data_IF_162075839405
#
_entry.id   IF_162075839405
#
_cell.length_a   1.000
_cell.length_b   1.000
_cell.length_c   1.000
_cell.angle_alpha   90.00
_cell.angle_beta   90.00
_cell.angle_gamma   90.00
#
_symmetry.space_group_name_H-M   'P 1'
#
loop_
_entity.id
_entity.type
_entity.pdbx_description
1 polymer ?
#
# COMPACT_ATOMS: atom_id res chain seq x y z
N UNK A 1 -11.39 32.82 -6.56
CA UNK A 1 -10.49 31.42 -6.21
C UNK A 1 -10.96 30.77 -7.66
N UNK A 2 -10.48 29.73 -7.82
CA UNK A 2 -10.18 29.29 -9.36
C UNK A 2 -11.17 27.88 -8.54
N UNK A 3 -12.30 27.50 -9.62
CA UNK A 3 -13.20 26.80 -9.36
C UNK A 3 -13.33 25.48 -10.24
N UNK A 4 -13.38 24.01 -9.76
CA UNK A 4 -13.20 23.17 -10.46
C UNK A 4 -14.60 22.54 -10.62
N UNK A 5 -15.00 21.38 -11.53
CA UNK A 5 -16.11 20.79 -11.48
C UNK A 5 -16.63 19.58 -12.38
N UNK A 6 -17.14 18.41 -11.62
CA UNK A 6 -16.61 16.97 -11.90
C UNK A 6 -18.37 16.57 -12.33
N UNK A 7 -18.07 15.96 -13.61
CA UNK A 7 -19.76 15.08 -14.14
C UNK A 7 -20.10 14.10 -13.17
N UNK A 8 -20.84 13.92 -12.17
CA UNK A 8 -21.65 13.03 -11.48
C UNK A 8 -22.95 12.94 -11.71
N UNK A 9 -23.69 11.70 -12.35
CA UNK A 9 -25.03 11.37 -13.05
C UNK A 9 -25.37 12.83 -13.63
N UNK A 10 -24.81 13.02 -14.73
CA UNK A 10 -24.91 14.24 -15.81
C UNK A 10 -25.10 15.31 -14.62
N UNK A 11 -24.82 15.79 -13.75
CA UNK A 11 -25.07 16.74 -12.97
C UNK A 11 -23.33 17.17 -12.64
N UNK A 12 -23.15 18.96 -12.62
CA UNK A 12 -21.71 19.16 -12.21
C UNK A 12 -21.36 19.96 -11.05
N UNK A 13 -20.80 18.79 -10.03
CA UNK A 13 -20.73 19.01 -8.73
C UNK A 13 -19.36 19.83 -8.54
N UNK A 14 -18.98 20.77 -7.15
CA UNK A 14 -17.74 21.71 -6.91
C UNK A 14 -16.81 20.91 -6.65
N UNK A 15 -15.59 20.41 -6.99
CA UNK A 15 -14.46 19.88 -6.60
C UNK A 15 -14.27 20.38 -4.97
N UNK A 16 -13.94 19.80 -3.84
CA UNK A 16 -13.36 20.80 -2.64
C UNK A 16 -12.30 21.44 -3.03
N UNK A 17 -12.17 22.51 -1.85
CA UNK A 17 -11.00 23.63 -2.17
C UNK A 17 -9.97 22.59 -1.09
N UNK A 18 -9.79 21.49 -0.98
CA UNK A 18 -8.65 20.89 -0.13
C UNK A 18 -8.13 20.06 -1.31
N UNK A 19 -8.87 19.95 -2.91
CA UNK A 19 -8.31 19.49 -4.03
C UNK A 19 -8.30 19.80 -4.75
N UNK A 20 -7.76 21.41 -5.17
CA UNK A 20 -7.62 22.24 -5.96
C UNK A 20 -5.98 21.82 -6.73
N UNK A 21 -5.09 21.36 -5.77
CA UNK A 21 -4.09 20.68 -6.54
C UNK A 21 -4.04 19.63 -7.21
N UNK A 22 -5.02 18.88 -7.15
CA UNK A 22 -5.50 17.58 -8.19
C UNK A 22 -5.96 18.14 -9.23
N UNK A 23 -6.99 19.39 -8.93
CA UNK A 23 -8.40 19.66 -9.81
C UNK A 23 -6.99 20.22 -11.77
N UNK A 24 -6.05 20.94 -11.31
CA UNK A 24 -5.10 21.77 -11.68
C UNK A 24 -4.08 20.84 -12.37
N UNK A 25 -3.98 19.50 -12.22
CA UNK A 25 -3.08 18.43 -12.78
C UNK A 25 -3.55 17.80 -13.82
N UNK A 26 -5.23 17.47 -13.35
CA UNK A 26 -6.28 16.16 -14.36
C UNK A 26 -6.80 17.27 -15.47
N UNK A 27 -7.39 18.88 -15.23
CA UNK A 27 -7.71 19.64 -16.61
C UNK A 27 -6.95 20.09 -17.12
N UNK A 28 -7.02 19.37 -18.89
CA UNK A 28 -5.50 19.67 -19.58
C UNK A 28 -6.10 20.07 -20.24
N UNK A 29 -7.38 20.41 -20.34
CA UNK A 29 -8.02 21.34 -21.49
C UNK A 29 -8.65 23.14 -21.26
N UNK A 30 -8.53 23.21 -19.79
CA UNK A 30 -8.39 24.54 -18.96
C UNK A 30 -10.07 24.81 -18.79
N UNK A 31 -10.74 24.03 -19.11
CA UNK A 31 -12.16 24.07 -18.98
C UNK A 31 -12.50 24.45 -17.69
N UNK A 32 -11.97 23.83 -16.77
CA UNK A 32 -12.50 24.20 -15.33
C UNK A 32 -13.66 22.41 -14.96
N UNK A 33 -13.94 21.52 -16.07
CA UNK A 33 -14.66 20.39 -15.62
C UNK A 33 -13.57 19.56 -15.68
N UNK A 34 -13.51 18.26 -14.93
CA UNK A 34 -12.83 17.21 -15.10
C UNK A 34 -13.49 16.11 -15.02
N UNK A 35 -13.51 15.59 -16.70
CA UNK A 35 -13.93 14.74 -17.28
C UNK A 35 -13.41 13.07 -16.81
N UNK A 36 -14.35 12.09 -16.63
CA UNK A 36 -13.48 10.71 -16.67
C UNK A 36 -12.28 10.58 -17.13
N UNK A 37 -12.61 10.67 -18.82
CA UNK A 37 -10.97 10.69 -19.53
C UNK A 37 -10.06 11.31 -18.96
N UNK A 38 -9.78 12.80 -18.36
CA UNK A 38 -8.56 12.95 -17.93
C UNK A 38 -8.28 12.70 -16.24
N UNK A 39 -9.35 12.19 -15.73
CA UNK A 39 -9.52 11.68 -14.08
C UNK A 39 -8.82 10.40 -14.72
N UNK A 40 -9.24 9.22 -15.78
CA UNK A 40 -8.62 7.99 -16.01
C UNK A 40 -6.97 8.26 -16.76
N UNK A 41 -6.86 9.05 -17.26
CA UNK A 41 -5.14 9.61 -17.84
C UNK A 41 -4.69 10.10 -16.50
N UNK A 42 -5.18 10.69 -15.77
CA UNK A 42 -4.26 10.99 -14.09
C UNK A 42 -4.04 9.69 -13.78
N UNK A 43 -4.73 9.32 -13.38
CA UNK A 43 -4.71 7.92 -12.64
C UNK A 43 -4.05 6.75 -13.09
N UNK A 44 -4.06 6.84 -14.63
CA UNK A 44 -2.99 5.52 -15.45
C UNK A 44 -1.11 6.59 -15.37
N UNK A 45 -1.47 7.43 -15.26
CA UNK A 45 0.19 8.76 -15.50
C UNK A 45 0.57 8.27 -14.08
N UNK A 46 -0.30 8.05 -12.77
CA UNK A 46 0.16 7.88 -11.41
C UNK A 46 0.38 6.16 -11.53
N UNK A 47 0.19 5.62 -11.99
CA UNK A 47 -0.26 4.02 -12.02
C UNK A 47 -0.96 3.84 -10.86
N UNK A 48 -1.83 4.53 -10.53
CA UNK A 48 -3.09 4.27 -10.15
C UNK A 48 -4.43 3.18 -10.56
N UNK A 49 -4.37 3.41 -11.71
CA UNK A 49 -4.99 2.24 -12.50
C UNK A 49 -4.27 1.07 -13.26
N UNK A 50 -4.56 -0.17 -12.57
CA UNK A 50 -4.16 -1.30 -13.01
C UNK A 50 -4.81 -1.75 -14.51
N UNK A 51 -4.29 -2.73 -15.42
CA UNK A 51 -4.53 -3.25 -16.89
C UNK A 51 -4.24 -4.15 -16.47
N UNK A 52 -4.99 -5.40 -17.43
CA UNK A 52 -4.41 -6.80 -18.15
C UNK A 52 -4.72 -7.20 -19.27
N UNK A 53 -3.56 -7.70 -19.90
CA UNK A 53 -3.83 -8.04 -20.96
C UNK A 53 -5.44 -9.47 -21.17
N UNK A 54 -5.72 -9.28 -22.26
CA UNK A 54 -7.02 -10.28 -22.28
C UNK A 54 -6.83 -10.16 -23.99
N UNK A 55 -7.99 -11.38 -24.44
CA UNK A 55 -7.86 -12.04 -26.17
C UNK A 55 -8.29 -10.67 -27.04
N UNK A 56 -9.22 -9.64 -26.11
CA UNK A 56 -9.66 -8.34 -27.37
C UNK A 56 -8.67 -7.14 -26.71
N UNK A 57 -7.36 -7.15 -26.23
CA UNK A 57 -6.49 -6.05 -26.17
C UNK A 57 -6.34 -6.07 -24.57
N UNK A 58 -5.74 -4.63 -24.22
CA UNK A 58 -5.48 -4.02 -23.05
C UNK A 58 -7.00 -4.07 -22.26
N UNK A 59 -7.21 -4.46 -21.04
CA UNK A 59 -8.40 -3.40 -20.20
C UNK A 59 -8.32 -3.18 -19.01
N UNK A 60 -8.42 -1.99 -18.76
CA UNK A 60 -8.08 -1.13 -17.48
C UNK A 60 -9.13 -1.84 -16.49
N UNK A 61 -8.62 -2.17 -15.54
CA UNK A 61 -9.48 -3.23 -14.36
C UNK A 61 -9.77 -2.28 -13.76
N UNK A 62 -11.01 -2.16 -13.38
CA UNK A 62 -12.38 -1.59 -12.30
C UNK A 62 -12.15 -0.27 -12.29
N UNK A 63 -11.63 0.47 -13.85
CA UNK A 63 -12.01 1.54 -14.22
C UNK A 63 -12.80 2.44 -13.82
N UNK A 64 -14.41 2.26 -13.82
CA UNK A 64 -15.55 3.18 -13.25
C UNK A 64 -15.23 2.91 -11.78
N UNK A 65 -15.13 1.99 -10.80
CA UNK A 65 -14.79 1.73 -9.73
C UNK A 65 -14.37 2.82 -9.16
N UNK A 66 -12.66 3.31 -9.54
CA UNK A 66 -11.81 3.76 -9.33
C UNK A 66 -12.24 4.80 -9.67
N UNK A 67 -12.45 5.62 -10.64
CA UNK A 67 -12.74 6.65 -11.19
C UNK A 67 -13.84 7.33 -10.07
N UNK A 68 -14.74 6.62 -9.91
CA UNK A 68 -16.19 6.99 -9.31
C UNK A 68 -15.43 7.41 -7.78
N UNK A 69 -14.65 6.25 -7.43
CA UNK A 69 -13.91 6.71 -5.66
C UNK A 69 -13.11 7.97 -5.85
N UNK A 70 -12.23 8.04 -6.69
CA UNK A 70 -11.53 9.44 -6.93
C UNK A 70 -12.56 10.95 -6.75
N UNK A 71 -13.52 10.47 -7.95
CA UNK A 71 -14.43 11.55 -7.85
C UNK A 71 -14.53 12.18 -6.47
N UNK A 72 -15.52 10.71 -5.79
CA UNK A 72 -15.97 11.34 -4.47
C UNK A 72 -14.66 12.00 -3.52
N UNK A 73 -13.47 11.34 -3.80
CA UNK A 73 -12.47 11.61 -2.86
C UNK A 73 -12.19 13.06 -3.16
N UNK A 74 -12.00 13.57 -4.58
CA UNK A 74 -11.62 14.53 -5.08
C UNK A 74 -12.93 15.65 -4.60
N UNK A 75 -14.40 16.12 -3.79
CA UNK A 75 -15.29 16.01 -3.27
C UNK A 75 -14.87 16.21 -1.70
N UNK A 76 -13.94 15.78 -1.05
CA UNK A 76 -13.84 15.48 0.26
C UNK A 76 -14.93 13.95 0.78
N UNK A 77 -15.41 13.41 0.38
CA UNK A 77 -16.35 12.45 0.54
C UNK A 77 -15.25 11.26 1.30
N UNK A 78 -15.67 11.04 2.71
CA UNK A 78 -14.90 10.73 4.05
C UNK A 78 -14.76 8.99 3.39
N UNK A 79 -14.17 8.28 2.43
CA UNK A 79 -14.29 7.09 1.78
C UNK A 79 -13.10 5.95 3.07
N UNK A 80 -14.11 5.58 4.28
CA UNK A 80 -13.95 5.07 5.02
C UNK A 80 -13.43 3.85 4.88
N UNK A 81 -11.87 3.18 5.71
CA UNK A 81 -11.65 1.96 4.93
C UNK A 81 -12.07 0.78 5.72
N UNK A 82 -12.78 -0.26 5.08
CA UNK A 82 -13.52 -1.48 5.40
C UNK A 82 -12.91 -1.82 6.80
N UNK A 83 -13.96 -1.92 7.80
CA UNK A 83 -13.77 -2.86 8.66
C UNK A 83 -13.00 -4.00 9.01
N UNK A 84 -12.69 -4.78 8.09
CA UNK A 84 -11.92 -5.97 7.79
C UNK A 84 -10.17 -5.35 7.56
N UNK A 85 -10.43 -3.80 7.26
CA UNK A 85 -8.54 -3.52 6.94
C UNK A 85 -8.36 -3.06 8.07
N UNK A 86 -6.95 -3.68 8.92
CA UNK A 86 -6.38 -3.29 10.56
C UNK A 86 -5.56 -2.11 10.35
N UNK A 87 -5.98 -1.25 11.46
CA UNK A 87 -4.63 -0.24 11.47
C UNK A 87 -3.18 -0.85 11.90
N UNK A 88 -2.43 0.21 11.87
CA UNK A 88 -0.85 -0.64 12.01
C UNK A 88 -0.91 -1.24 13.01
N UNK A 89 -1.50 -1.30 14.28
CA UNK A 89 -1.36 -1.22 15.87
C UNK A 89 -1.87 -3.07 15.75
N UNK A 90 -3.04 -2.93 14.99
CA UNK A 90 -4.03 -4.30 14.68
C UNK A 90 -2.68 -4.78 14.25
N UNK A 91 -2.54 -4.69 13.12
CA UNK A 91 -1.35 -5.68 12.40
C UNK A 91 -0.37 -5.80 13.42
N UNK A 92 0.58 -5.30 14.01
CA UNK A 92 1.30 -5.91 14.67
C UNK A 92 1.20 -6.15 16.12
N UNK A 93 -0.12 -6.12 17.12
CA UNK A 93 -0.57 -7.17 17.53
C UNK A 93 -0.85 -8.33 17.22
N UNK A 94 -1.47 -8.73 15.77
CA UNK A 94 -1.72 -10.11 15.40
C UNK A 94 -0.09 -10.74 14.87
N UNK A 95 0.81 -10.04 14.88
CA UNK A 95 2.12 -10.42 14.42
C UNK A 95 2.51 -10.87 15.29
N UNK A 96 2.09 -10.16 16.88
CA UNK A 96 2.94 -10.60 18.35
C UNK A 96 1.92 -11.99 19.00
N UNK A 97 0.89 -12.00 18.28
CA UNK A 97 -0.50 -13.39 18.37
C UNK A 97 0.35 -14.23 17.99
N UNK A 98 0.79 -14.09 17.02
CA UNK A 98 1.31 -15.40 15.88
C UNK A 98 2.72 -16.04 16.45
N UNK A 99 3.42 -14.84 16.98
CA UNK A 99 4.86 -15.19 17.88
C UNK A 99 4.57 -15.85 19.15
N UNK A 100 3.41 -15.38 19.74
CA UNK A 100 3.33 -16.32 21.20
C UNK A 100 2.52 -17.51 20.77
N UNK A 101 1.85 -17.81 19.80
CA UNK A 101 0.86 -18.90 19.09
C UNK A 101 2.57 -20.00 18.87
N UNK A 102 3.34 -19.91 17.98
CA UNK A 102 3.82 -20.12 17.79
C UNK A 102 5.68 -20.07 17.82
N UNK A 103 6.10 -20.34 19.12
CA UNK A 103 7.08 -19.65 19.44
C UNK A 103 9.00 -20.31 19.03
N UNK A 104 8.43 -21.36 18.27
CA UNK A 104 9.50 -22.50 18.12
C UNK A 104 9.26 -21.95 16.69
N UNK A 105 8.88 -21.87 15.83
CA UNK A 105 8.93 -21.68 14.38
C UNK A 105 9.11 -19.80 14.31
N UNK A 106 8.20 -18.91 14.92
CA UNK A 106 8.13 -17.13 14.80
C UNK A 106 8.69 -16.52 15.78
N UNK A 107 9.58 -15.37 15.15
CA UNK A 107 10.31 -14.60 15.54
C UNK A 107 9.91 -13.19 14.93
N UNK A 108 9.61 -11.91 15.77
CA UNK A 108 9.39 -10.82 15.38
C UNK A 108 10.99 -9.59 15.35
N UNK A 109 11.17 -9.20 14.50
CA UNK A 109 12.45 -8.72 14.33
C UNK A 109 12.14 -7.22 14.15
N UNK A 110 12.80 -6.04 14.61
CA UNK A 110 12.80 -4.48 14.39
C UNK A 110 14.19 -4.21 13.93
N UNK A 111 13.36 -3.36 12.15
CA UNK A 111 14.38 -3.11 10.99
C UNK A 111 14.98 -2.17 11.58
N UNK A 112 14.22 -0.76 12.47
CA UNK A 112 14.43 0.26 12.31
C UNK A 112 13.08 0.64 12.77
N UNK A 113 13.20 2.47 12.71
CA UNK A 113 11.94 2.93 12.90
C UNK A 113 11.67 3.83 11.81
N UNK A 114 10.57 4.33 11.77
CA UNK A 114 10.03 5.16 10.40
C UNK A 114 10.02 7.17 10.79
N UNK A 115 9.65 7.63 9.95
CA UNK A 115 10.28 9.69 10.43
C UNK A 115 9.47 9.60 11.38
N UNK A 116 8.10 9.27 11.25
CA UNK A 116 7.03 9.43 12.66
C UNK A 116 7.59 8.52 13.65
N UNK A 117 8.26 7.77 13.81
CA UNK A 117 8.80 7.33 14.81
C UNK A 117 8.09 5.80 15.12
N UNK A 118 7.34 5.13 13.84
CA UNK A 118 6.92 3.78 14.31
C UNK A 118 7.87 2.84 13.65
N UNK A 119 7.59 1.61 14.34
CA UNK A 119 8.64 0.41 14.23
C UNK A 119 8.46 0.07 12.59
N UNK A 120 9.87 -0.52 12.39
CA UNK A 120 9.39 -1.24 10.31
C UNK A 120 9.79 -3.32 11.06
N UNK A 121 8.51 -3.49 11.43
CA UNK A 121 8.38 -5.22 11.60
C UNK A 121 8.47 -5.98 10.66
N UNK A 122 9.40 -7.06 11.00
CA UNK A 122 9.60 -8.04 9.93
C UNK A 122 8.78 -9.14 10.65
N UNK A 123 8.23 -10.21 10.24
CA UNK A 123 7.83 -11.61 10.90
C UNK A 123 8.89 -13.08 10.28
N UNK A 124 9.82 -13.18 11.36
CA UNK A 124 10.53 -14.29 10.56
C UNK A 124 9.65 -15.67 10.63
N UNK A 125 9.84 -16.57 9.73
CA UNK A 125 8.76 -18.17 10.01
C UNK A 125 10.27 -18.95 9.79
N UNK A 126 10.70 -19.62 10.49
CA UNK A 126 10.77 -20.92 10.09
C UNK A 126 10.72 -22.67 10.59
N UNK A 127 10.94 -23.30 10.02
CA UNK A 127 10.53 -24.64 10.81
C UNK A 127 11.33 -24.70 12.11
N UNK A 128 12.44 -24.14 12.95
CA UNK A 128 13.20 -23.94 13.78
C UNK A 128 13.79 -22.64 14.26
N UNK A 129 13.17 -21.72 14.74
CA UNK A 129 13.65 -20.17 14.85
C UNK A 129 15.05 -19.93 15.16
N UNK A 130 15.23 -21.44 16.71
CA UNK A 130 16.86 -21.07 17.17
C UNK A 130 17.86 -21.76 15.87
N UNK A 131 17.07 -21.97 15.09
CA UNK A 131 18.42 -21.98 14.00
C UNK A 131 18.91 -20.94 13.44
N UNK A 132 20.15 -21.51 13.45
CA UNK A 132 21.38 -20.17 12.73
C UNK A 132 21.13 -19.77 11.46
N UNK A 133 20.72 -17.66 11.50
CA UNK A 133 20.23 -17.03 10.64
C UNK A 133 21.42 -17.38 9.51
N UNK A 134 21.07 -17.59 8.21
CA UNK A 134 21.58 -16.74 7.20
C UNK A 134 21.91 -18.60 6.48
N UNK A 135 21.86 -19.96 6.91
CA UNK A 135 22.19 -20.88 6.84
C UNK A 135 21.32 -21.68 5.83
N UNK A 136 19.49 -20.93 5.95
CA UNK A 136 18.48 -21.26 4.94
C UNK A 136 18.83 -20.38 3.93
N UNK A 137 18.08 -20.43 2.72
CA UNK A 137 17.40 -19.56 1.31
C UNK A 137 16.29 -18.59 2.16
N UNK A 138 16.17 -17.50 1.95
CA UNK A 138 15.27 -16.43 2.21
C UNK A 138 14.27 -16.35 1.66
N UNK A 139 13.18 -15.82 1.80
CA UNK A 139 11.56 -15.37 0.93
C UNK A 139 11.26 -14.34 1.64
N UNK A 140 11.10 -12.99 1.15
CA UNK A 140 11.14 -11.76 1.51
C UNK A 140 9.26 -11.82 1.01
N UNK A 141 8.53 -11.55 1.71
CA UNK A 141 6.76 -10.97 1.10
C UNK A 141 6.64 -9.43 2.00
N UNK A 142 6.43 -8.84 1.12
CA UNK A 142 6.40 -7.72 1.58
C UNK A 142 4.69 -7.01 1.26
N UNK A 143 3.70 -6.34 2.29
CA UNK A 143 2.65 -5.70 1.57
C UNK A 143 3.18 -3.84 1.81
N UNK A 144 1.77 -3.35 1.27
CA UNK A 144 2.02 -1.78 1.97
C UNK A 144 2.99 -0.89 1.79
N UNK A 145 3.68 -1.19 0.50
CA UNK A 145 5.12 -0.16 -0.13
C UNK A 145 4.17 1.04 -1.01
N UNK A 146 3.52 0.99 -0.62
CA UNK A 146 2.36 2.65 -1.37
C UNK A 146 0.94 2.53 0.18
N UNK A 147 1.17 3.23 0.08
CA UNK A 147 -0.04 3.56 1.86
C UNK A 147 -1.12 3.12 1.82
N UNK A 148 -1.79 3.47 0.30
CA UNK A 148 -3.36 3.17 -0.06
C UNK A 148 -3.74 2.01 -0.44
N UNK A 149 -2.62 1.16 -0.85
CA UNK A 149 -2.60 -0.30 -1.53
C UNK A 149 -3.01 -1.05 -0.05
N UNK A 150 -3.84 -1.36 0.81
CA UNK A 150 -4.74 -1.59 1.72
C UNK A 150 -4.81 -3.48 1.67
N UNK A 151 -5.14 -4.01 1.08
CA UNK A 151 -5.45 -5.15 0.84
C UNK A 151 -4.26 -5.92 0.79
N UNK A 152 -2.65 -5.42 -0.16
CA UNK A 152 -1.53 -6.22 0.06
C UNK A 152 -0.92 -6.45 1.80
N UNK A 153 -1.26 -5.09 2.62
CA UNK A 153 -0.40 -5.88 4.20
C UNK A 153 -1.80 -6.81 4.76
N UNK A 154 -2.70 -6.92 4.49
CA UNK A 154 -3.60 -7.95 4.75
C UNK A 154 -3.08 -9.14 4.06
N UNK A 155 -2.91 -9.31 2.93
CA UNK A 155 -2.78 -10.32 2.04
C UNK A 155 -1.61 -11.17 2.82
N UNK A 156 -0.36 -10.27 2.93
CA UNK A 156 0.95 -10.53 3.37
C UNK A 156 0.71 -11.26 5.12
N UNK A 157 0.06 -10.88 5.61
CA UNK A 157 -0.40 -11.30 6.95
C UNK A 157 -1.02 -12.62 6.65
N UNK A 158 -2.00 -12.03 5.92
CA UNK A 158 -3.31 -13.94 6.02
C UNK A 158 -2.04 -15.03 5.21
N UNK A 159 -1.23 -14.69 4.59
CA UNK A 159 0.36 -15.61 4.00
C UNK A 159 0.63 -16.44 4.87
N UNK A 160 1.25 -15.62 5.84
CA UNK A 160 1.56 -15.76 7.20
C UNK A 160 0.79 -17.05 8.03
N UNK A 161 -0.15 -16.60 8.34
CA UNK A 161 -1.71 -17.21 9.24
C UNK A 161 -1.88 -19.03 8.40
N UNK A 162 -2.09 -18.82 7.16
CA UNK A 162 -1.87 -19.70 6.43
C UNK A 162 -0.86 -21.28 6.52
N UNK A 163 0.53 -20.27 6.48
CA UNK A 163 1.74 -20.87 6.59
C UNK A 163 1.57 -21.72 7.93
N UNK A 164 1.41 -20.69 8.95
CA UNK A 164 1.42 -21.26 10.72
C UNK A 164 0.30 -22.60 10.63
N UNK A 165 -0.98 -22.28 10.44
CA UNK A 165 -1.63 -23.08 10.66
C UNK A 165 -1.69 -24.34 9.57
N UNK A 166 -1.08 -24.19 8.42
CA UNK A 166 -1.24 -25.65 7.67
C UNK A 166 -0.66 -27.03 8.06
N UNK A 167 -1.69 -27.41 7.82
CA UNK A 167 -1.09 -29.12 7.78
C UNK A 167 -0.77 -30.03 6.83
N UNK A 168 -0.77 -28.80 5.77
CA UNK A 168 0.02 -29.91 4.71
C UNK A 168 1.53 -29.78 4.74
N UNK A 169 1.91 -31.50 4.77
CA UNK A 169 3.45 -31.63 4.78
C UNK A 169 4.56 -30.87 3.96
N UNK A 170 3.95 -31.07 2.34
CA UNK A 170 4.33 -30.25 1.24
C UNK A 170 5.14 -29.06 1.76
N UNK A 171 4.16 -27.77 2.43
CA UNK A 171 4.02 -27.00 2.48
C UNK A 171 4.98 -26.63 4.29
N UNK A 172 5.18 -27.77 4.82
CA UNK A 172 6.18 -27.41 6.02
C UNK A 172 7.31 -28.17 5.50
N UNK A 173 7.39 -29.03 4.79
CA UNK A 173 8.94 -29.28 4.22
C UNK A 173 9.84 -28.24 3.87
N UNK A 174 8.82 -27.42 2.98
CA UNK A 174 9.93 -26.79 2.74
C UNK A 174 10.74 -25.00 3.97
N UNK A 175 10.10 -25.21 4.46
CA UNK A 175 10.78 -24.84 5.73
C UNK A 175 12.18 -25.16 6.57
N UNK A 176 11.91 -26.37 5.87
CA UNK A 176 13.02 -27.42 6.41
C UNK A 176 14.73 -26.43 5.64
N UNK A 177 13.89 -25.69 4.55
CA UNK A 177 15.35 -25.17 3.49
C UNK A 177 15.59 -23.69 3.23
N UNK A 178 14.05 -23.38 3.44
CA UNK A 178 13.35 -21.96 3.67
C UNK A 178 13.88 -21.06 4.85
N UNK A 179 13.74 -20.26 5.14
CA UNK A 179 13.48 -18.93 6.13
C UNK A 179 12.39 -18.26 5.30
N UNK A 180 11.65 -17.77 5.77
CA UNK A 180 10.06 -17.06 4.89
C UNK A 180 10.40 -15.49 6.04
N UNK A 181 10.44 -14.49 5.37
CA UNK A 181 10.42 -13.21 5.73
C UNK A 181 8.94 -12.78 5.91
N UNK A 182 8.08 -12.21 6.63
CA UNK A 182 6.95 -11.20 6.11
C UNK A 182 7.11 -10.21 6.94
N UNK A 183 6.80 -9.17 5.94
CA UNK A 183 6.96 -7.42 6.35
C UNK A 183 5.20 -7.15 5.40
N UNK A 184 4.34 -7.54 6.52
CA UNK A 184 3.12 -6.51 5.99
C UNK A 184 3.29 -5.08 5.67
N UNK A 185 3.69 -4.48 6.51
CA UNK A 185 3.71 -2.81 6.57
C UNK A 185 4.93 -2.33 6.31
N UNK A 186 5.62 -2.27 4.95
CA UNK A 186 6.88 -1.46 4.78
C UNK A 186 6.54 0.10 5.03
N UNK A 187 5.38 0.59 4.80
CA UNK A 187 5.31 2.20 5.04
C UNK A 187 4.30 2.28 6.20
N UNK A 188 4.66 2.32 7.35
CA UNK A 188 3.80 2.43 8.66
C UNK A 188 2.97 3.97 8.73
N UNK A 189 4.20 4.64 8.56
CA UNK A 189 3.29 5.97 8.59
C UNK A 189 2.46 6.96 7.54
N UNK A 190 2.85 6.50 6.05
CA UNK A 190 2.32 6.53 5.27
C UNK A 190 0.78 6.12 5.10
N UNK A 191 0.57 4.39 5.52
CA UNK A 191 -0.65 3.29 6.05
C UNK A 191 -1.49 4.31 6.79
N UNK A 192 -0.66 4.76 8.03
CA UNK A 192 -1.78 5.47 9.06
C UNK A 192 -2.46 6.85 8.58
N UNK A 193 -1.49 7.52 7.58
CA UNK A 193 -2.27 8.59 7.20
C UNK A 193 -3.10 8.57 6.06
N UNK A 194 -3.31 7.30 5.40
CA UNK A 194 -4.35 7.24 4.33
C UNK A 194 -5.45 6.39 4.96
N UNK A 195 -5.18 5.49 6.32
CA UNK A 195 -6.71 5.31 6.68
C UNK A 195 -7.56 6.80 7.57
N UNK A 196 -6.78 7.36 7.94
CA UNK A 196 -6.90 8.39 8.46
C UNK A 196 -6.90 9.95 8.17
N UNK A 197 -6.18 10.38 7.40
CA UNK A 197 -6.48 11.65 6.48
C UNK A 197 -6.61 11.69 4.83
N UNK A 198 -5.87 10.67 4.16
CA UNK A 198 -5.88 10.84 2.47
C UNK A 198 -6.01 9.55 2.65
N UNK A 199 -7.06 8.81 1.83
CA UNK A 199 -7.18 7.76 1.39
C UNK A 199 -6.14 7.35 -0.04
N UNK A 200 -6.23 8.46 -0.60
CA UNK A 200 -5.08 8.36 -1.79
C UNK A 200 -3.97 8.47 -1.20
N UNK A 201 -3.14 8.44 -0.17
CA UNK A 201 -1.93 8.95 -0.03
C UNK A 201 -1.13 7.57 -0.53
N UNK A 202 0.21 8.00 -1.00
CA UNK A 202 0.73 6.87 -1.59
C UNK A 202 2.40 6.64 -0.87
N UNK A 203 2.79 7.55 -0.95
CA UNK A 203 4.46 8.06 -0.38
C UNK A 203 4.69 7.55 1.07
N UNK A 204 5.62 7.92 1.39
CA UNK A 204 6.05 8.07 3.08
C UNK A 204 5.38 9.43 3.60
N UNK A 205 5.98 9.62 4.97
CA UNK A 205 5.66 10.85 5.66
C UNK A 205 7.00 11.59 5.93
N UNK A 206 8.72 11.27 5.51
CA UNK A 206 9.13 12.62 5.51
C UNK A 206 8.89 13.90 5.36
N UNK A 207 9.31 14.65 5.70
CA UNK A 207 9.08 16.09 5.87
C UNK A 207 10.68 16.90 5.24
N UNK A 208 10.18 17.31 3.57
CA UNK A 208 11.35 18.06 2.90
C UNK A 208 11.18 19.96 2.87
N UNK A 209 11.47 20.49 2.70
CA UNK A 209 11.60 21.74 2.66
C UNK A 209 10.23 22.20 1.19
N UNK A 210 10.14 21.07 0.16
CA UNK A 210 9.50 21.48 -0.89
C UNK A 210 7.78 20.38 -0.88
N UNK A 211 7.94 19.73 0.11
CA UNK A 211 6.73 19.06 0.67
C UNK A 211 6.79 17.69 1.38
N UNK A 212 5.64 16.97 1.34
CA UNK A 212 5.92 15.33 2.18
C UNK A 212 5.89 13.99 1.21
N UNK A 213 6.71 13.67 1.79
CA UNK A 213 7.21 12.07 1.25
C UNK A 213 7.67 12.06 -0.13
N UNK A 214 8.59 10.62 0.05
CA UNK A 214 8.88 9.83 -1.26
C UNK A 214 8.13 8.94 -1.76
N UNK A 215 8.18 8.63 -3.35
CA UNK A 215 7.61 7.45 -3.49
C UNK A 215 9.14 6.21 -3.06
N UNK A 216 8.38 5.43 -2.29
CA UNK A 216 9.17 4.36 -1.89
C UNK A 216 9.95 3.27 -2.91
N UNK A 217 8.83 3.16 -3.66
CA UNK A 217 9.68 2.22 -4.87
C UNK A 217 9.81 2.84 -5.93
N UNK A 218 10.25 4.07 -5.97
CA UNK A 218 11.79 4.95 -6.72
C UNK A 218 12.74 5.49 -5.79
N UNK A 219 12.78 5.15 -4.74
CA UNK A 219 14.05 5.27 -3.48
C UNK A 219 14.78 3.85 -3.52
N UNK A 220 15.14 2.82 -3.89
CA UNK A 220 15.86 2.45 -4.14
C UNK A 220 16.97 2.24 -4.84
N UNK A 221 18.29 2.31 -4.00
CA UNK A 221 19.64 2.38 -4.84
C UNK A 221 19.59 1.40 -6.19
N UNK A 222 19.67 2.03 -7.06
CA UNK A 222 20.35 1.67 -8.37
C UNK A 222 21.59 2.43 -8.63
N UNK A 223 22.43 1.57 -9.56
CA UNK A 223 23.55 1.95 -9.89
C UNK A 223 23.26 2.78 -11.26
N UNK A 224 22.26 3.14 -11.49
CA UNK A 224 21.65 4.26 -12.52
C UNK A 224 21.53 5.61 -11.58
N UNK A 225 20.77 5.22 -11.02
CA UNK A 225 20.20 6.40 -10.01
C UNK A 225 20.71 6.18 -8.68
N UNK A 226 22.02 6.75 -8.27
CA UNK A 226 22.97 6.27 -7.13
C UNK A 226 22.27 7.07 -6.16
N UNK A 227 20.87 7.64 -5.95
CA UNK A 227 20.53 8.90 -5.02
C UNK A 227 19.47 8.38 -4.22
N UNK A 228 20.03 7.99 -2.76
CA UNK A 228 18.61 7.65 -1.90
C UNK A 228 18.41 9.62 -1.31
N UNK A 229 17.18 9.71 -1.81
CA UNK A 229 16.53 10.94 -0.87
C UNK A 229 16.74 10.56 0.22
#
# INVERSE_FOLDING_TARGET
MDKYYLTINNKLQEVSSKHLDYAKKIDKNNDHILDDNEITDFLIKNDDLKFRMTRDGLEIINKDNIVNDFKEYLQDIDIKAPTFIRDYNQIINKMKELEQKYPDKVKLEYLGKTFEGRDIVVMRISKNINDEEGKKKSILITGLHHAREWATGESALNIAEKLLESNDNALNNYLNDLDIYILPVVNPDGYEYSLKQDRWWRKNRTKFEKGIGVDLNRNYFTPKDPTLY
#
